data_IF_423029133268
#
_entry.id   IF_423029133268
#
_cell.length_a   1.000
_cell.length_b   1.000
_cell.length_c   1.000
_cell.angle_alpha   90.00
_cell.angle_beta   90.00
_cell.angle_gamma   90.00
#
_symmetry.space_group_name_H-M   'P 1'
#
loop_
_entity.id
_entity.type
_entity.pdbx_description
1 polymer ?
#
# COMPACT_ATOMS: atom_id res chain seq x y z
N UNK A 1 -26.76 44.34 -47.14
CA UNK A 1 -26.15 42.72 -47.88
C UNK A 1 -25.52 41.97 -46.47
N UNK A 2 -24.23 43.12 -45.87
CA UNK A 2 -22.95 42.57 -44.75
C UNK A 2 -23.61 41.59 -43.50
N UNK A 3 -25.16 42.73 -42.89
CA UNK A 3 -25.50 42.23 -41.69
C UNK A 3 -25.87 40.89 -41.54
N UNK A 4 -26.64 40.38 -42.48
CA UNK A 4 -26.99 39.05 -43.37
C UNK A 4 -25.84 37.61 -43.34
N UNK A 5 -24.86 37.81 -43.61
CA UNK A 5 -24.23 37.13 -43.77
C UNK A 5 -23.57 36.83 -42.88
N UNK A 6 -23.02 38.45 -42.22
CA UNK A 6 -22.46 37.62 -40.13
C UNK A 6 -23.39 37.20 -39.76
N UNK A 7 -24.83 37.47 -39.76
CA UNK A 7 -25.59 36.80 -38.84
C UNK A 7 -25.48 35.39 -39.20
N UNK A 8 -25.63 34.89 -40.59
CA UNK A 8 -25.69 33.83 -41.59
C UNK A 8 -24.28 32.88 -40.82
N UNK A 9 -23.24 33.17 -41.03
CA UNK A 9 -22.60 32.56 -40.73
C UNK A 9 -21.90 32.15 -39.32
N UNK A 10 -21.66 33.14 -38.11
CA UNK A 10 -22.02 32.83 -37.17
C UNK A 10 -23.47 32.12 -36.55
N UNK A 11 -24.81 31.87 -37.37
CA UNK A 11 -25.63 30.57 -36.88
C UNK A 11 -25.09 29.36 -37.45
N UNK A 12 -24.37 29.64 -38.26
CA UNK A 12 -23.42 28.41 -38.50
C UNK A 12 -22.36 27.98 -38.00
N UNK A 13 -21.45 28.90 -37.50
CA UNK A 13 -20.36 28.46 -36.48
C UNK A 13 -20.93 27.78 -35.38
N UNK A 14 -22.09 28.38 -34.60
CA UNK A 14 -22.25 28.29 -33.52
C UNK A 14 -22.91 26.46 -33.56
N UNK A 15 -23.79 26.20 -34.47
CA UNK A 15 -24.37 24.81 -35.16
C UNK A 15 -23.18 23.78 -35.71
N UNK A 16 -21.87 24.34 -36.26
CA UNK A 16 -21.29 23.58 -36.21
C UNK A 16 -20.43 23.01 -34.87
N UNK A 17 -20.56 23.86 -34.21
CA UNK A 17 -19.43 23.83 -32.57
C UNK A 17 -20.96 23.05 -32.01
N UNK A 18 -21.55 23.00 -31.97
CA UNK A 18 -23.14 22.67 -31.08
C UNK A 18 -23.17 20.97 -31.97
N UNK A 19 -23.25 20.94 -32.98
CA UNK A 19 -23.82 19.72 -33.59
C UNK A 19 -22.63 18.55 -34.10
N UNK A 20 -21.82 19.13 -34.76
CA UNK A 20 -20.95 18.73 -35.49
C UNK A 20 -19.36 18.23 -34.97
N UNK A 21 -18.88 19.10 -34.28
CA UNK A 21 -17.71 18.69 -33.25
C UNK A 21 -18.03 17.58 -32.59
N UNK A 22 -18.87 17.91 -31.18
CA UNK A 22 -18.99 16.54 -30.64
C UNK A 22 -19.37 15.25 -31.78
N UNK A 23 -19.88 14.99 -32.45
CA UNK A 23 -20.34 13.99 -33.38
C UNK A 23 -19.09 13.55 -33.77
N UNK A 24 -18.08 14.35 -34.17
CA UNK A 24 -16.68 14.06 -34.58
C UNK A 24 -16.29 12.95 -33.67
N UNK A 25 -15.62 13.75 -33.03
CA UNK A 25 -15.38 13.42 -31.44
C UNK A 25 -15.55 12.17 -30.80
N UNK A 26 -17.38 11.92 -30.79
CA UNK A 26 -17.76 10.75 -29.89
C UNK A 26 -17.77 9.78 -31.10
N UNK A 27 -18.20 10.18 -32.03
CA UNK A 27 -18.17 8.62 -32.94
C UNK A 27 -16.95 8.33 -33.84
N UNK A 28 -15.88 8.14 -33.50
CA UNK A 28 -14.78 7.50 -34.65
C UNK A 28 -15.08 6.73 -36.04
N UNK A 29 -16.39 6.03 -36.16
CA UNK A 29 -16.80 5.34 -37.16
C UNK A 29 -17.76 6.26 -37.70
N UNK A 30 -17.46 7.11 -38.23
CA UNK A 30 -18.54 7.84 -39.62
C UNK A 30 -18.63 7.42 -41.24
N UNK A 31 -19.70 7.20 -41.82
CA UNK A 31 -19.98 7.12 -43.22
C UNK A 31 -20.47 8.27 -43.69
N UNK A 32 -20.03 8.94 -44.60
CA UNK A 32 -20.48 9.97 -45.41
C UNK A 32 -21.40 9.67 -46.79
N UNK A 33 -22.50 10.69 -47.14
CA UNK A 33 -22.65 10.45 -48.57
C UNK A 33 -23.10 12.04 -48.81
N UNK A 34 -22.73 12.70 -50.16
CA UNK A 34 -22.81 13.65 -51.04
C UNK A 34 -24.08 13.82 -52.06
N UNK A 35 -25.51 14.28 -51.39
CA UNK A 35 -27.11 13.68 -52.45
C UNK A 35 -26.91 15.22 -52.86
N UNK A 36 -27.16 15.80 -54.39
CA UNK A 36 -27.22 17.26 -55.37
C UNK A 36 -28.97 16.66 -55.67
N UNK A 37 -29.53 17.65 -55.14
CA UNK A 37 -31.17 17.68 -55.81
C UNK A 37 -31.22 19.13 -56.18
N UNK A 38 -31.10 19.43 -57.43
CA UNK A 38 -31.14 20.65 -58.42
C UNK A 38 -30.11 21.71 -57.49
N UNK A 39 -29.94 22.44 -56.88
CA UNK A 39 -29.27 23.91 -56.50
C UNK A 39 -28.83 23.32 -55.19
N UNK A 40 -29.66 22.23 -54.44
CA UNK A 40 -28.63 21.73 -53.22
C UNK A 40 -28.17 20.75 -53.01
N UNK A 41 -27.19 20.93 -52.66
CA UNK A 41 -26.38 19.95 -52.60
C UNK A 41 -26.41 19.30 -50.46
N UNK A 42 -26.35 18.19 -50.05
CA UNK A 42 -26.56 17.64 -48.72
C UNK A 42 -25.39 16.88 -48.62
N UNK A 43 -24.66 17.38 -47.17
CA UNK A 43 -24.14 16.32 -46.95
C UNK A 43 -24.59 15.39 -45.38
N UNK A 44 -24.97 14.00 -46.07
CA UNK A 44 -25.24 13.24 -44.99
C UNK A 44 -24.55 12.50 -44.59
N UNK A 45 -24.47 12.50 -42.78
CA UNK A 45 -23.51 12.15 -41.90
C UNK A 45 -24.35 10.58 -41.32
N UNK A 46 -23.79 9.30 -41.39
CA UNK A 46 -24.64 8.27 -41.13
C UNK A 46 -23.45 7.72 -40.43
N UNK A 47 -24.57 7.36 -38.93
CA UNK A 47 -23.68 7.36 -37.79
C UNK A 47 -24.06 5.74 -37.31
N UNK A 48 -23.13 4.89 -37.61
CA UNK A 48 -23.08 3.34 -37.59
C UNK A 48 -23.12 3.21 -36.13
N UNK A 49 -24.01 2.82 -35.32
CA UNK A 49 -23.97 2.06 -34.03
C UNK A 49 -23.50 0.33 -34.13
N UNK A 50 -22.54 0.16 -33.85
CA UNK A 50 -21.85 -1.23 -33.27
C UNK A 50 -21.83 -1.42 -32.43
N UNK A 51 -23.30 -2.20 -31.66
CA UNK A 51 -23.33 -2.57 -30.54
C UNK A 51 -22.48 -3.48 -29.73
N UNK A 52 -21.28 -4.17 -30.62
CA UNK A 52 -20.65 -5.64 -30.65
C UNK A 52 -19.42 -5.33 -30.09
N UNK A 53 -18.71 -3.65 -30.49
CA UNK A 53 -16.71 -3.67 -30.33
C UNK A 53 -17.00 -2.54 -29.54
N UNK A 54 -17.45 -2.39 -28.27
CA UNK A 54 -16.92 -1.41 -27.64
C UNK A 54 -15.20 -2.01 -26.37
N UNK A 55 -14.71 -2.53 -27.72
CA UNK A 55 -13.66 -2.32 -27.53
C UNK A 55 -12.86 -1.18 -27.84
N UNK A 56 -11.89 -1.18 -26.94
CA UNK A 56 -10.56 0.46 -27.25
C UNK A 56 -10.23 0.32 -28.58
N UNK A 57 -10.86 1.13 -29.94
CA UNK A 57 -10.08 1.16 -31.49
C UNK A 57 -8.87 1.98 -30.72
N UNK A 58 -8.15 0.76 -31.37
CA UNK A 58 -6.52 1.15 -30.90
C UNK A 58 -6.23 1.89 -32.23
N UNK A 59 -5.92 3.27 -32.22
CA UNK A 59 -6.19 4.57 -32.96
C UNK A 59 -6.93 5.62 -33.62
N UNK A 60 -7.96 5.52 -32.49
CA UNK A 60 -8.99 6.11 -32.89
C UNK A 60 -8.75 7.80 -33.45
N UNK A 61 -7.93 8.23 -32.99
CA UNK A 61 -7.48 9.33 -33.14
C UNK A 61 -7.62 9.50 -34.75
N UNK A 62 -6.67 8.51 -35.80
CA UNK A 62 -6.67 8.04 -37.01
C UNK A 62 -8.16 8.61 -38.00
N UNK A 63 -9.46 7.73 -36.96
CA UNK A 63 -10.62 8.02 -38.13
C UNK A 63 -10.95 9.23 -37.19
N UNK A 64 -11.16 9.67 -36.33
CA UNK A 64 -11.35 10.95 -35.72
C UNK A 64 -10.66 12.47 -36.80
N UNK A 65 -9.47 12.61 -37.31
CA UNK A 65 -8.89 13.40 -38.13
C UNK A 65 -9.20 13.06 -39.30
N UNK A 66 -9.48 12.34 -39.97
CA UNK A 66 -10.17 11.61 -41.06
C UNK A 66 -11.57 12.21 -41.44
N UNK A 67 -12.54 11.97 -40.64
CA UNK A 67 -14.15 12.08 -40.39
C UNK A 67 -13.72 13.93 -40.53
N UNK A 68 -13.27 14.58 -39.52
CA UNK A 68 -12.63 15.48 -39.34
C UNK A 68 -12.42 16.25 -40.91
N UNK A 69 -11.70 15.74 -41.31
CA UNK A 69 -10.98 16.28 -43.03
C UNK A 69 -11.64 15.91 -43.98
N UNK A 70 -12.44 14.98 -43.85
CA UNK A 70 -13.40 14.59 -44.97
C UNK A 70 -14.89 15.59 -44.70
N UNK A 71 -15.64 16.23 -43.69
CA UNK A 71 -16.38 16.73 -43.79
C UNK A 71 -15.72 18.38 -43.61
N UNK A 72 -14.48 18.39 -43.41
CA UNK A 72 -14.06 20.61 -43.75
C UNK A 72 -14.32 20.29 -45.29
N UNK A 73 -13.75 19.27 -45.99
CA UNK A 73 -13.51 19.34 -47.18
C UNK A 73 -14.24 19.18 -48.60
N UNK A 74 -15.57 18.89 -48.07
CA UNK A 74 -16.60 18.54 -48.78
C UNK A 74 -17.32 20.05 -48.75
N UNK A 75 -17.76 20.43 -46.99
CA UNK A 75 -17.76 22.15 -46.56
C UNK A 75 -17.42 22.89 -47.23
N UNK A 76 -16.50 22.69 -47.60
CA UNK A 76 -15.11 23.86 -48.11
C UNK A 76 -15.39 23.95 -50.16
N UNK A 77 -16.19 22.22 -50.91
CA UNK A 77 -16.38 22.45 -51.56
C UNK A 77 -17.60 23.25 -52.10
N UNK A 78 -19.02 22.58 -51.34
CA UNK A 78 -19.67 22.79 -50.83
C UNK A 78 -20.18 24.61 -51.07
N UNK A 79 -19.41 25.36 -50.15
CA UNK A 79 -19.96 26.76 -49.59
C UNK A 79 -18.67 27.35 -49.43
N UNK A 80 -17.87 26.75 -48.03
CA UNK A 80 -16.68 27.71 -47.68
C UNK A 80 -15.60 28.64 -48.39
N UNK A 81 -15.26 27.70 -49.72
CA UNK A 81 -14.41 28.31 -50.41
C UNK A 81 -14.81 29.32 -50.78
N UNK A 82 -15.94 29.85 -50.84
CA UNK A 82 -16.22 31.07 -51.30
C UNK A 82 -15.72 32.17 -50.74
N UNK A 83 -15.21 33.28 -51.57
CA UNK A 83 -14.08 34.96 -51.21
C UNK A 83 -14.97 35.77 -50.82
N UNK A 84 -14.86 36.64 -50.12
CA UNK A 84 -15.54 37.92 -49.63
C UNK A 84 -14.55 38.80 -49.79
N UNK A 85 -15.00 40.26 -49.67
CA UNK A 85 -14.02 41.48 -49.05
C UNK A 85 -14.12 41.67 -47.63
N UNK A 86 -13.27 41.91 -47.13
CA UNK A 86 -12.70 42.59 -46.00
C UNK A 86 -12.88 43.84 -45.39
N UNK A 87 -12.83 44.30 -46.34
CA UNK A 87 -12.32 45.81 -46.41
C UNK A 87 -14.17 46.60 -46.36
N UNK A 88 -14.93 45.78 -46.18
CA UNK A 88 -16.57 46.55 -46.02
C UNK A 88 -17.63 45.99 -45.14
N UNK A 89 -16.44 45.55 -43.74
CA UNK A 89 -16.66 44.93 -42.54
C UNK A 89 -15.72 45.91 -41.59
N UNK A 90 -15.29 46.98 -41.87
CA UNK A 90 -14.55 47.74 -40.81
C UNK A 90 -14.53 48.96 -40.79
N UNK A 91 -16.20 49.60 -41.72
CA UNK A 91 -16.67 50.96 -41.66
C UNK A 91 -17.17 51.38 -40.85
N UNK A 92 -16.91 50.82 -39.15
CA UNK A 92 -17.85 51.28 -38.07
C UNK A 92 -17.05 51.79 -37.31
N UNK A 93 -15.65 51.38 -37.11
CA UNK A 93 -14.80 52.00 -35.42
C UNK A 93 -13.85 52.42 -36.72
N UNK A 94 -13.46 54.32 -36.14
CA UNK A 94 -12.35 54.64 -36.31
C UNK A 94 -12.51 55.61 -37.62
N UNK A 95 -12.58 56.81 -36.73
CA UNK A 95 -12.56 58.62 -37.71
C UNK A 95 -11.04 58.76 -37.36
N UNK A 96 -9.82 58.00 -38.16
CA UNK A 96 -8.98 59.25 -38.63
C UNK A 96 -8.38 59.36 -39.52
N UNK A 97 -8.18 60.22 -39.97
CA UNK A 97 -7.72 60.77 -41.32
C UNK A 97 -5.79 60.24 -41.26
N UNK A 98 -5.26 59.20 -42.33
CA UNK A 98 -4.03 59.69 -42.98
C UNK A 98 -3.24 58.38 -43.38
N UNK A 99 -3.04 57.66 -44.44
CA UNK A 99 -2.07 57.10 -45.44
C UNK A 99 -2.83 55.98 -46.08
N UNK A 100 -2.74 57.18 -47.08
CA UNK A 100 -3.11 56.14 -49.02
C UNK A 100 -1.43 55.27 -49.05
N UNK A 101 -1.58 53.79 -48.22
CA UNK A 101 -1.01 52.56 -49.04
C UNK A 101 -1.86 51.95 -49.16
N UNK A 102 -1.17 51.26 -50.39
CA UNK A 102 -2.27 50.28 -51.36
C UNK A 102 -3.19 49.42 -51.08
N UNK A 103 -3.71 49.35 -50.79
CA UNK A 103 -4.68 48.20 -50.29
C UNK A 103 -4.82 47.00 -51.11
N UNK A 104 -4.32 45.97 -51.07
CA UNK A 104 -4.11 44.45 -51.28
C UNK A 104 -5.20 44.48 -50.38
N UNK A 105 -6.43 44.15 -50.90
CA UNK A 105 -7.85 43.66 -51.18
C UNK A 105 -7.27 42.06 -50.24
N UNK A 106 -7.43 42.02 -49.29
CA UNK A 106 -6.84 40.65 -48.64
C UNK A 106 -8.53 39.59 -48.60
N UNK A 107 -8.80 39.69 -49.75
CA UNK A 107 -9.92 38.32 -49.78
C UNK A 107 -9.51 37.39 -48.90
N UNK A 108 -10.53 37.16 -47.92
CA UNK A 108 -10.67 35.93 -47.62
C UNK A 108 -12.03 34.85 -47.48
N UNK A 109 -12.03 34.12 -47.37
CA UNK A 109 -12.85 32.71 -47.70
C UNK A 109 -13.68 32.41 -46.20
N UNK A 110 -15.12 32.30 -46.60
CA UNK A 110 -15.77 32.04 -45.43
C UNK A 110 -15.10 30.72 -44.43
N UNK A 111 -14.51 29.89 -44.86
CA UNK A 111 -13.67 28.40 -44.18
C UNK A 111 -12.66 29.50 -43.38
N UNK A 112 -11.97 31.13 -43.70
CA UNK A 112 -11.17 31.28 -42.89
C UNK A 112 -11.99 32.51 -41.91
N UNK A 113 -13.24 32.74 -42.19
CA UNK A 113 -14.32 33.11 -40.88
C UNK A 113 -14.44 32.33 -40.15
N UNK A 114 -14.91 30.95 -40.57
CA UNK A 114 -15.50 29.40 -39.49
C UNK A 114 -14.17 29.68 -38.77
N UNK A 115 -13.08 29.80 -39.35
CA UNK A 115 -11.29 29.27 -38.33
C UNK A 115 -11.76 30.31 -37.68
N UNK A 116 -11.60 31.70 -37.66
CA UNK A 116 -11.38 33.13 -36.74
C UNK A 116 -12.84 32.82 -35.28
N UNK A 117 -13.91 31.96 -35.73
CA UNK A 117 -14.88 32.45 -35.18
C UNK A 117 -14.85 31.22 -34.09
N UNK A 118 -14.82 29.80 -34.25
CA UNK A 118 -14.81 28.47 -33.83
C UNK A 118 -12.75 27.66 -33.59
N UNK A 119 -12.10 27.91 -34.43
CA UNK A 119 -10.97 27.68 -34.38
C UNK A 119 -10.20 27.54 -32.88
N UNK A 120 -9.89 28.77 -31.74
CA UNK A 120 -9.10 28.49 -31.14
C UNK A 120 -9.93 27.52 -29.73
N UNK A 121 -10.99 27.62 -29.55
CA UNK A 121 -11.94 26.58 -28.55
C UNK A 121 -11.84 25.28 -29.30
N UNK A 122 -11.62 24.75 -30.76
CA UNK A 122 -11.88 23.63 -31.79
C UNK A 122 -10.39 23.02 -31.50
N UNK A 123 -9.16 23.95 -31.38
CA UNK A 123 -8.11 23.11 -31.53
C UNK A 123 -7.67 22.84 -30.20
N UNK A 124 -8.41 23.55 -28.57
CA UNK A 124 -8.39 23.10 -27.97
C UNK A 124 -8.96 21.96 -27.18
N UNK A 125 -10.49 21.93 -27.86
CA UNK A 125 -10.81 20.41 -27.69
C UNK A 125 -10.21 19.55 -28.34
N UNK A 126 -9.48 19.40 -29.50
CA UNK A 126 -8.50 18.08 -29.92
C UNK A 126 -7.76 17.80 -29.16
N UNK A 127 -6.76 18.99 -28.63
CA UNK A 127 -5.79 18.61 -27.87
C UNK A 127 -6.31 17.51 -26.73
N UNK A 128 -7.02 18.13 -25.65
CA UNK A 128 -7.79 17.52 -24.53
C UNK A 128 -8.06 16.65 -24.74
N UNK A 129 -9.47 16.25 -25.63
CA UNK A 129 -9.99 15.11 -25.73
C UNK A 129 -9.36 13.90 -26.74
N UNK A 130 -8.91 14.33 -27.81
CA UNK A 130 -8.76 13.53 -29.02
C UNK A 130 -6.82 12.99 -28.91
N UNK A 131 -5.72 13.98 -28.62
CA UNK A 131 -4.50 13.78 -28.69
C UNK A 131 -3.69 13.69 -27.07
N UNK A 132 -4.30 14.31 -25.78
CA UNK A 132 -4.24 13.55 -24.64
C UNK A 132 -4.28 12.12 -24.55
N UNK A 133 -5.42 11.37 -25.45
CA UNK A 133 -6.13 9.93 -25.06
C UNK A 133 -5.02 9.20 -25.74
N UNK A 134 -4.37 9.98 -27.06
CA UNK A 134 -3.71 9.00 -28.01
C UNK A 134 -1.95 8.76 -27.12
N UNK A 135 -1.75 10.01 -26.11
CA UNK A 135 -0.50 9.84 -25.31
C UNK A 135 -0.16 8.06 -24.88
N UNK A 136 1.14 7.40 -25.26
CA UNK A 136 0.94 6.13 -24.86
C UNK A 136 1.78 6.46 -23.36
N UNK A 137 0.58 5.22 -22.23
CA UNK A 137 1.61 5.69 -20.95
C UNK A 137 2.68 4.08 -20.54
N UNK A 138 3.13 3.72 -21.75
CA UNK A 138 4.50 2.89 -21.73
C UNK A 138 5.73 3.53 -22.60
N UNK A 139 7.22 3.80 -22.64
CA UNK A 139 8.35 3.51 -22.73
C UNK A 139 8.32 2.90 -24.30
N UNK A 140 7.82 1.82 -24.34
CA UNK A 140 7.80 1.06 -25.13
C UNK A 140 6.87 1.29 -26.27
N UNK A 141 5.70 1.59 -26.44
CA UNK A 141 4.65 2.18 -27.24
C UNK A 141 5.41 3.68 -27.70
N UNK A 142 6.17 4.08 -27.48
CA UNK A 142 6.57 5.51 -27.97
C UNK A 142 6.83 5.56 -29.72
N UNK A 143 7.21 4.40 -30.26
CA UNK A 143 6.85 4.24 -31.72
C UNK A 143 5.37 4.68 -32.42
N UNK A 144 4.15 4.07 -31.52
CA UNK A 144 3.07 4.66 -31.89
C UNK A 144 2.70 6.13 -31.39
N UNK A 145 3.02 6.87 -30.72
CA UNK A 145 3.26 8.07 -30.74
C UNK A 145 3.92 8.95 -31.89
N UNK A 146 5.13 8.61 -32.38
CA UNK A 146 5.25 9.08 -33.52
C UNK A 146 4.27 9.26 -35.01
N UNK A 147 3.12 7.95 -34.80
CA UNK A 147 2.49 8.04 -35.60
C UNK A 147 1.43 8.93 -35.12
N UNK A 148 1.19 9.54 -33.94
CA UNK A 148 0.27 10.42 -33.44
C UNK A 148 0.97 11.63 -34.21
N UNK A 149 1.93 12.00 -33.86
CA UNK A 149 3.16 13.72 -34.01
C UNK A 149 2.49 13.56 -35.71
N UNK A 150 2.91 12.65 -36.47
CA UNK A 150 2.70 12.33 -37.78
C UNK A 150 1.22 12.95 -38.47
N UNK A 151 0.43 12.33 -37.70
CA UNK A 151 -1.27 12.39 -37.99
C UNK A 151 -1.74 13.92 -37.67
N UNK A 152 -1.03 14.38 -36.62
CA UNK A 152 -1.21 15.49 -35.93
C UNK A 152 -0.98 16.76 -36.81
N UNK A 153 0.60 16.92 -37.59
CA UNK A 153 1.25 17.62 -38.73
C UNK A 153 0.55 17.63 -39.86
N UNK A 154 0.21 16.07 -40.53
CA UNK A 154 -0.96 16.25 -41.48
C UNK A 154 -2.11 16.94 -41.42
N UNK A 155 -2.70 16.77 -40.10
CA UNK A 155 -4.48 17.52 -40.02
C UNK A 155 -4.15 18.87 -40.10
N UNK A 156 -2.99 19.51 -39.26
CA UNK A 156 -2.17 20.80 -39.24
C UNK A 156 -2.57 21.85 -40.42
N UNK A 157 -1.67 20.91 -41.62
CA UNK A 157 -1.28 21.58 -42.53
C UNK A 157 -2.66 21.26 -43.57
N UNK A 158 -3.14 20.59 -43.36
CA UNK A 158 -4.25 20.21 -44.49
C UNK A 158 -5.47 20.92 -43.68
N UNK A 159 -5.77 21.68 -42.28
CA UNK A 159 -6.54 22.55 -42.16
C UNK A 159 -6.24 24.27 -42.38
N UNK A 160 -4.93 23.99 -42.17
CA UNK A 160 -4.14 25.29 -43.22
C UNK A 160 -4.27 25.81 -44.72
N UNK A 161 -4.14 24.23 -45.36
CA UNK A 161 -4.16 25.00 -46.45
C UNK A 161 -5.61 25.15 -47.34
N UNK A 162 -6.76 24.80 -46.75
CA UNK A 162 -8.23 25.24 -46.93
C UNK A 162 -8.50 26.58 -45.98
N UNK A 163 -7.14 26.87 -45.34
CA UNK A 163 -7.68 28.63 -44.87
C UNK A 163 -8.69 28.84 -43.65
N UNK A 164 -8.80 27.55 -42.57
CA UNK A 164 -9.57 27.14 -41.33
C UNK A 164 -8.28 27.56 -40.15
N UNK A 165 -7.15 27.43 -40.08
CA UNK A 165 -6.15 27.95 -39.04
C UNK A 165 -5.30 28.73 -40.30
N UNK A 166 -4.66 29.61 -39.27
CA UNK A 166 -3.93 30.86 -39.62
C UNK A 166 -1.91 29.92 -39.90
N UNK A 167 -1.56 30.51 -40.95
CA UNK A 167 -0.49 29.97 -41.20
C UNK A 167 0.68 29.86 -39.55
N UNK A 168 0.43 31.29 -39.14
CA UNK A 168 1.35 31.40 -37.94
C UNK A 168 0.86 30.69 -36.45
N UNK A 169 -0.56 29.74 -36.74
CA UNK A 169 -1.20 29.06 -35.41
C UNK A 169 -0.40 27.75 -35.36
N UNK A 170 0.01 28.01 -34.40
CA UNK A 170 1.33 26.42 -34.05
C UNK A 170 0.89 25.81 -32.76
N UNK A 171 -0.83 25.81 -32.95
CA UNK A 171 -1.58 24.98 -31.32
C UNK A 171 -1.69 23.86 -31.70
N UNK A 172 -1.53 23.24 -32.56
CA UNK A 172 -1.72 21.91 -32.36
C UNK A 172 -0.08 21.31 -32.56
N UNK A 173 0.55 21.48 -33.45
CA UNK A 173 2.51 21.72 -33.43
C UNK A 173 2.97 21.40 -32.13
N UNK A 174 2.41 22.62 -31.40
CA UNK A 174 3.61 22.56 -29.64
C UNK A 174 2.68 21.72 -29.09
N UNK A 175 1.27 20.99 -29.25
CA UNK A 175 1.02 20.52 -28.29
C UNK A 175 1.52 18.55 -28.26
N UNK A 176 2.07 18.80 -29.45
CA UNK A 176 2.96 17.52 -29.97
C UNK A 176 4.40 17.76 -29.89
N UNK A 177 5.09 18.80 -29.51
CA UNK A 177 6.46 19.49 -29.81
C UNK A 177 6.87 19.06 -27.59
N UNK A 178 5.99 18.96 -27.22
CA UNK A 178 6.55 18.58 -26.00
C UNK A 178 6.36 16.92 -25.35
N UNK A 179 6.32 16.18 -26.09
CA UNK A 179 6.12 14.54 -25.86
C UNK A 179 6.67 14.24 -24.94
N UNK A 180 7.72 14.35 -23.94
CA UNK A 180 8.92 13.93 -22.94
C UNK A 180 7.88 14.69 -21.14
N UNK A 181 6.91 16.11 -21.87
CA UNK A 181 6.59 16.37 -20.83
C UNK A 181 4.96 15.75 -20.68
N UNK A 182 4.49 15.51 -21.68
CA UNK A 182 3.34 14.57 -22.16
C UNK A 182 2.98 13.08 -21.35
N UNK A 183 4.11 12.53 -21.84
CA UNK A 183 4.81 11.09 -21.80
C UNK A 183 5.16 11.18 -19.80
N UNK A 184 5.63 11.88 -19.24
CA UNK A 184 5.78 12.00 -17.87
C UNK A 184 4.62 12.52 -16.77
N UNK A 185 4.10 13.42 -17.67
CA UNK A 185 2.89 13.47 -16.52
C UNK A 185 1.76 12.48 -16.57
N UNK A 186 1.46 11.99 -17.41
CA UNK A 186 0.62 10.33 -17.52
C UNK A 186 1.16 9.53 -17.06
N UNK A 187 2.23 8.79 -17.22
CA UNK A 187 3.08 8.19 -16.44
C UNK A 187 3.42 8.38 -14.95
N UNK A 188 3.60 9.72 -14.55
CA UNK A 188 3.16 10.20 -12.46
C UNK A 188 1.96 9.88 -12.57
N UNK A 189 0.71 10.26 -13.30
CA UNK A 189 -0.84 9.87 -13.13
C UNK A 189 -0.86 8.50 -12.94
N UNK A 190 -0.97 7.67 -13.72
CA UNK A 190 -0.59 6.43 -14.11
C UNK A 190 -0.41 5.86 -12.71
N UNK A 191 1.26 6.00 -12.05
CA UNK A 191 1.75 5.86 -10.97
C UNK A 191 1.34 6.39 -9.49
N UNK A 192 0.65 7.28 -9.84
CA UNK A 192 -0.25 7.74 -8.59
C UNK A 192 -1.39 7.15 -8.57
N UNK A 193 -2.02 7.28 -9.39
CA UNK A 193 -3.19 6.42 -9.23
C UNK A 193 -3.21 4.71 -8.64
N UNK A 194 -2.14 3.91 -9.35
CA UNK A 194 -1.70 2.52 -8.47
C UNK A 194 -1.21 3.23 -7.34
N UNK A 195 -0.38 3.60 -6.96
CA UNK A 195 0.15 3.67 -5.12
C UNK A 195 -1.05 4.36 -4.71
N UNK A 196 -2.02 4.93 -5.35
CA UNK A 196 -3.65 5.30 -4.24
C UNK A 196 -4.47 3.92 -4.15
N UNK A 197 -4.54 3.37 -5.23
CA UNK A 197 -5.28 2.11 -5.16
C UNK A 197 -4.23 0.51 -3.76
N UNK A 198 -2.65 0.93 -3.98
CA UNK A 198 -2.40 -0.04 -3.34
C UNK A 198 -2.78 0.59 -1.74
N UNK A 199 -2.21 1.85 -1.38
CA UNK A 199 -2.98 2.81 -0.21
C UNK A 199 -3.75 2.33 0.45
N UNK A 200 -4.99 2.36 -0.53
CA UNK A 200 -6.43 1.96 -0.26
C UNK A 200 -6.83 0.68 -0.35
N UNK A 201 -5.90 -0.69 -1.36
CA UNK A 201 -5.94 -1.61 -0.36
C UNK A 201 -5.76 -2.40 0.15
N UNK A 202 -6.35 -3.27 1.02
CA UNK A 202 -6.08 -4.32 2.16
C UNK A 202 -4.68 -5.22 1.79
N UNK A 203 -3.60 -4.10 1.93
CA UNK A 203 -2.50 -4.62 1.68
C UNK A 203 -2.05 -5.70 3.49
N UNK A 204 -3.29 -5.68 4.33
CA UNK A 204 -2.26 -6.56 5.60
C UNK A 204 -1.69 -8.15 4.95
N UNK A 205 -1.67 -8.43 3.98
CA UNK A 205 -1.49 -9.75 3.97
C UNK A 205 0.62 -9.22 2.75
N UNK A 206 1.10 -9.36 3.96
CA UNK A 206 2.63 -10.02 2.85
C UNK A 206 2.73 -11.37 2.81
N UNK A 207 3.88 -11.97 1.62
CA UNK A 207 3.85 -12.75 2.05
C UNK A 207 5.21 -13.41 1.76
N UNK A 208 5.73 -14.45 2.26
CA UNK A 208 7.63 -14.48 1.70
C UNK A 208 7.59 -15.18 0.23
N UNK A 209 8.16 -14.91 -0.37
CA UNK A 209 8.73 -15.47 -1.73
C UNK A 209 9.64 -16.14 -1.49
N UNK A 210 9.63 -17.68 -1.51
CA UNK A 210 10.52 -18.54 -1.86
C UNK A 210 9.71 -19.21 -2.99
N UNK A 211 11.18 -19.34 -4.19
CA UNK A 211 10.81 -20.16 -5.52
C UNK A 211 9.86 -21.57 -5.65
N UNK A 212 9.72 -21.98 -4.85
CA UNK A 212 9.09 -23.46 -4.43
C UNK A 212 7.92 -24.10 -4.20
N UNK A 213 6.99 -23.53 -4.03
CA UNK A 213 5.45 -23.60 -3.63
C UNK A 213 4.12 -22.89 -4.05
N UNK A 214 3.21 -23.35 -4.82
CA UNK A 214 1.83 -22.44 -5.48
C UNK A 214 1.31 -22.24 -3.94
N UNK A 215 0.15 -21.43 -4.22
CA UNK A 215 -0.78 -20.83 -3.51
C UNK A 215 -1.88 -20.85 -2.69
N UNK A 216 -2.01 -22.21 -2.53
CA UNK A 216 -3.04 -22.98 -1.95
C UNK A 216 -3.51 -22.88 -0.58
N UNK A 217 -2.91 -23.07 0.32
CA UNK A 217 -3.36 -23.83 1.55
C UNK A 217 -2.24 -23.23 2.73
N UNK A 218 -2.83 -22.26 3.18
CA UNK A 218 -2.04 -21.89 4.71
C UNK A 218 -2.65 -21.30 5.74
N UNK A 219 -2.49 -21.17 6.93
CA UNK A 219 -3.07 -21.09 8.25
C UNK A 219 -3.42 -19.41 8.72
N UNK A 220 -4.66 -19.12 9.53
CA UNK A 220 -4.37 -17.87 10.24
C UNK A 220 -2.89 -17.24 10.57
N UNK A 221 -2.60 -16.34 9.63
CA UNK A 221 -1.16 -15.67 10.48
C UNK A 221 -1.75 -14.54 10.89
N UNK A 222 -1.29 -14.27 12.78
CA UNK A 222 -1.21 -13.20 13.10
C UNK A 222 -0.47 -11.76 12.65
N UNK A 223 -1.32 -10.90 12.44
CA UNK A 223 -0.66 -9.78 11.41
C UNK A 223 0.70 -8.81 12.06
N UNK A 224 0.82 -8.83 13.10
CA UNK A 224 1.80 -8.35 13.27
C UNK A 224 3.32 -8.20 13.16
N UNK A 225 3.68 -9.66 13.87
CA UNK A 225 4.91 -10.18 13.37
C UNK A 225 5.63 -9.97 11.87
N UNK A 226 4.40 -10.17 10.88
CA UNK A 226 4.73 -10.05 9.56
C UNK A 226 4.75 -8.35 8.98
N UNK A 227 3.93 -7.57 9.97
CA UNK A 227 3.78 -6.36 9.52
C UNK A 227 5.37 -6.12 9.76
N UNK A 228 5.87 -6.35 11.08
CA UNK A 228 7.22 -5.66 11.90
C UNK A 228 8.21 -5.77 10.32
N UNK A 229 8.23 -7.27 9.88
CA UNK A 229 9.36 -7.99 9.46
C UNK A 229 9.25 -7.38 7.77
N UNK A 230 8.03 -7.03 7.27
CA UNK A 230 7.65 -6.14 6.21
C UNK A 230 8.20 -4.56 5.93
N UNK A 231 8.08 -3.90 7.27
CA UNK A 231 8.46 -2.59 7.77
C UNK A 231 9.84 -2.75 7.77
N UNK A 232 10.43 -3.64 7.92
CA UNK A 232 12.06 -3.56 8.69
C UNK A 232 12.27 -3.67 6.85
N UNK A 233 11.86 -4.68 6.24
CA UNK A 233 12.65 -5.01 5.23
C UNK A 233 12.61 -3.45 3.74
N UNK A 234 10.83 -2.80 3.88
CA UNK A 234 11.05 -1.85 3.27
C UNK A 234 11.86 -0.88 3.46
N UNK A 235 11.60 -0.59 5.31
CA UNK A 235 12.93 0.66 5.38
C UNK A 235 14.61 0.27 4.82
N UNK A 236 14.70 -0.51 4.91
CA UNK A 236 16.24 -1.41 4.36
C UNK A 236 16.28 -0.62 2.97
N UNK A 237 15.58 -1.32 2.14
CA UNK A 237 15.45 -1.09 0.53
C UNK A 237 15.01 0.38 0.74
N UNK A 238 14.41 1.38 1.08
CA UNK A 238 14.42 2.76 1.15
C UNK A 238 15.67 3.32 1.76
N UNK A 239 16.78 3.04 2.17
CA UNK A 239 18.33 3.13 2.56
C UNK A 239 18.50 3.70 0.96
N UNK A 240 18.73 2.34 0.07
CA UNK A 240 19.49 2.99 -1.60
C UNK A 240 18.95 3.01 -2.27
N UNK A 241 17.18 3.09 -2.64
CA UNK A 241 16.25 3.71 -3.51
C UNK A 241 16.63 5.01 -3.88
N UNK A 242 17.19 5.64 -2.96
CA UNK A 242 17.36 7.37 -3.98
C UNK A 242 18.83 7.15 -4.57
N UNK A 243 19.78 6.50 -4.06
CA UNK A 243 20.85 6.40 -4.96
C UNK A 243 21.05 5.83 -6.24
N UNK A 244 20.08 4.61 -5.85
CA UNK A 244 20.14 3.94 -7.23
C UNK A 244 19.53 4.55 -8.14
N UNK A 245 18.42 5.69 -8.36
CA UNK A 245 17.78 6.15 -9.18
C UNK A 245 17.83 7.64 -9.52
N UNK A 246 18.66 7.90 -8.45
CA UNK A 246 19.39 9.61 -8.49
C UNK A 246 19.73 9.64 -9.97
N UNK A 247 20.41 9.21 -11.01
CA UNK A 247 20.84 9.37 -12.20
C UNK A 247 20.11 9.65 -13.39
N UNK A 248 18.90 8.88 -12.87
CA UNK A 248 17.10 8.73 -13.84
C UNK A 248 16.39 9.96 -12.97
N UNK A 249 16.85 10.85 -12.16
CA UNK A 249 15.66 11.92 -11.84
C UNK A 249 16.18 13.08 -12.15
N UNK A 250 15.26 14.31 -11.83
CA UNK A 250 15.61 16.05 -12.42
C UNK A 250 15.97 15.95 -11.25
N UNK A 251 17.27 16.97 -11.47
CA UNK A 251 18.22 17.62 -10.14
C UNK A 251 17.60 18.50 -9.18
N UNK A 252 16.62 18.89 -9.92
CA UNK A 252 15.72 19.62 -8.09
C UNK A 252 14.70 18.66 -6.91
N UNK A 253 14.56 17.25 -7.90
CA UNK A 253 14.19 16.16 -7.02
C UNK A 253 14.90 15.34 -5.78
N UNK A 254 14.60 15.60 -4.41
CA UNK A 254 15.16 15.09 -3.62
C UNK A 254 14.93 13.71 -3.55
N UNK A 255 16.04 12.77 -3.81
CA UNK A 255 15.86 11.31 -3.85
C UNK A 255 15.90 10.51 -2.90
N UNK A 256 16.22 10.78 -1.12
CA UNK A 256 16.76 10.48 -0.56
C UNK A 256 15.22 10.26 0.36
N UNK A 257 14.80 8.56 0.95
CA UNK A 257 13.67 8.47 1.82
C UNK A 257 14.31 8.84 3.19
N UNK A 258 14.71 9.57 3.23
CA UNK A 258 15.63 8.98 5.08
C UNK A 258 14.72 9.48 5.97
N UNK A 259 13.86 10.45 6.13
CA UNK A 259 12.20 10.78 6.94
C UNK A 259 11.21 9.90 6.72
N UNK A 260 11.00 8.93 6.11
CA UNK A 260 10.49 7.60 6.08
C UNK A 260 10.97 6.34 6.55
N UNK A 261 11.98 6.15 6.43
CA UNK A 261 12.65 5.16 6.90
C UNK A 261 12.41 4.60 8.69
N UNK A 262 12.78 5.76 9.26
CA UNK A 262 11.94 6.00 10.85
C UNK A 262 10.77 5.88 11.20
N UNK A 263 10.18 6.28 10.54
CA UNK A 263 8.40 6.29 10.78
C UNK A 263 7.85 4.86 10.35
N UNK A 264 8.30 4.20 9.28
CA UNK A 264 8.21 2.92 8.42
C UNK A 264 8.52 1.84 10.04
N UNK A 265 10.15 1.98 10.53
CA UNK A 265 10.20 0.94 11.06
C UNK A 265 9.56 1.37 13.09
N UNK A 266 9.37 2.45 12.88
CA UNK A 266 8.60 2.64 14.45
C UNK A 266 7.30 2.36 14.15
N UNK A 267 6.42 2.39 13.21
CA UNK A 267 4.73 1.96 13.11
C UNK A 267 5.38 0.55 13.00
N UNK A 268 6.25 -0.62 11.98
CA UNK A 268 6.51 -1.88 12.69
C UNK A 268 6.71 -2.55 13.86
N UNK A 269 7.82 -1.66 14.50
CA UNK A 269 7.84 -1.58 15.74
C UNK A 269 6.97 -1.74 16.87
N UNK A 270 5.66 -0.39 16.93
CA UNK A 270 4.73 -0.56 17.74
C UNK A 270 3.66 -1.58 17.78
N UNK A 271 3.71 -1.99 16.15
CA UNK A 271 2.36 -3.47 15.99
C UNK A 271 2.42 -4.70 16.39
N UNK A 272 4.08 -4.88 16.79
CA UNK A 272 4.20 -5.69 16.96
C UNK A 272 4.58 -6.04 18.30
N UNK A 273 5.31 -4.68 19.01
CA UNK A 273 4.96 -4.36 20.73
C UNK A 273 3.26 -4.89 21.13
N UNK A 274 2.32 -4.04 20.17
CA UNK A 274 1.11 -4.21 21.24
C UNK A 274 0.37 -6.26 21.02
N UNK A 275 0.87 -6.68 19.72
CA UNK A 275 0.74 -7.96 19.65
C UNK A 275 1.13 -8.82 20.67
N UNK A 276 2.85 -8.92 21.09
CA UNK A 276 3.61 -8.93 22.18
C UNK A 276 2.56 -8.57 23.31
N UNK A 277 2.30 -7.64 23.90
CA UNK A 277 1.22 -7.25 25.05
C UNK A 277 0.08 -7.72 25.32
N UNK A 278 -0.70 -8.39 23.46
CA UNK A 278 -2.17 -8.81 23.96
C UNK A 278 -2.08 -10.43 23.91
N UNK A 279 -0.74 -10.83 23.65
CA UNK A 279 0.03 -12.26 23.93
C UNK A 279 -0.06 -12.87 25.53
N UNK A 280 1.29 -11.59 25.48
CA UNK A 280 1.03 -11.93 26.91
C UNK A 280 -0.33 -11.77 28.11
N UNK A 281 -0.98 -11.18 28.15
CA UNK A 281 -2.21 -11.05 28.76
C UNK A 281 -3.33 -12.21 28.67
N UNK A 282 -3.27 -12.58 27.68
CA UNK A 282 -3.62 -13.93 27.22
C UNK A 282 -3.14 -14.97 27.51
N UNK A 283 -2.10 -14.80 27.68
CA UNK A 283 -1.00 -16.27 28.54
C UNK A 283 -1.25 -15.98 30.14
N UNK A 284 -1.14 -14.78 30.83
CA UNK A 284 -1.69 -14.55 31.99
C UNK A 284 -3.16 -15.06 32.53
N UNK A 285 -4.18 -14.28 31.88
CA UNK A 285 -5.73 -14.84 31.53
C UNK A 285 -5.84 -16.81 31.77
N UNK A 286 -5.21 -17.50 30.88
CA UNK A 286 -4.92 -18.95 31.00
C UNK A 286 -4.43 -19.49 32.62
N UNK A 287 -3.72 -18.87 33.22
CA UNK A 287 -3.20 -18.76 33.92
C UNK A 287 -3.77 -18.89 35.39
N UNK A 288 -4.77 -17.57 35.62
CA UNK A 288 -5.28 -17.21 36.80
C UNK A 288 -6.63 -18.61 36.69
N UNK A 289 -7.04 -19.06 35.61
CA UNK A 289 -7.45 -20.66 35.97
C UNK A 289 -6.91 -21.63 37.44
N UNK A 290 -5.54 -21.29 37.61
CA UNK A 290 -5.30 -21.84 38.46
C UNK A 290 -5.12 -21.56 39.74
N UNK A 291 -5.99 -20.31 39.74
CA UNK A 291 -6.30 -19.98 41.28
C UNK A 291 -4.99 -19.77 42.29
N UNK A 292 -3.83 -19.69 41.59
CA UNK A 292 -2.42 -19.06 42.39
C UNK A 292 -1.66 -20.48 42.80
N UNK A 293 -1.87 -21.45 42.12
CA UNK A 293 -1.64 -22.88 43.02
C UNK A 293 -1.73 -23.07 44.32
N UNK A 294 -2.35 -22.99 45.08
CA UNK A 294 -3.06 -23.39 46.22
C UNK A 294 -3.51 -24.71 46.41
N UNK A 295 -3.56 -25.25 47.60
CA UNK A 295 -4.29 -26.51 47.60
C UNK A 295 -4.20 -27.32 47.01
N UNK A 296 -2.88 -27.57 46.19
CA UNK A 296 -2.64 -29.03 44.89
C UNK A 296 -2.93 -30.37 45.51
N UNK A 297 -2.90 -30.17 47.02
CA UNK A 297 -3.43 -31.65 47.74
C UNK A 297 -4.60 -32.10 47.00
N UNK A 298 -5.51 -31.32 47.07
CA UNK A 298 -7.17 -31.79 46.41
C UNK A 298 -6.79 -32.27 44.85
N UNK A 299 -7.29 -33.36 44.41
CA UNK A 299 -7.43 -33.80 42.87
C UNK A 299 -7.92 -32.52 42.14
N UNK A 300 -8.76 -31.89 42.56
CA UNK A 300 -9.86 -30.88 41.62
C UNK A 300 -9.05 -29.81 41.26
N UNK A 301 -7.92 -29.52 42.39
CA UNK A 301 -7.33 -28.13 42.40
C UNK A 301 -6.03 -28.80 41.25
N UNK A 302 -5.52 -29.75 41.53
CA UNK A 302 -4.21 -30.12 40.74
C UNK A 302 -4.60 -30.13 39.34
N UNK A 303 -5.57 -30.56 39.18
CA UNK A 303 -6.24 -30.58 37.54
C UNK A 303 -6.57 -29.93 37.15
N UNK A 304 -7.24 -28.75 37.75
CA UNK A 304 -7.32 -27.64 37.20
C UNK A 304 -5.94 -26.76 36.70
N UNK A 305 -5.02 -26.68 37.45
CA UNK A 305 -3.73 -26.00 37.76
C UNK A 305 -2.87 -26.71 35.98
N UNK A 306 -3.20 -28.06 36.23
CA UNK A 306 -2.48 -28.50 35.36
C UNK A 306 -3.52 -28.15 34.03
N UNK A 307 -4.49 -28.16 33.60
CA UNK A 307 -5.19 -27.43 32.29
C UNK A 307 -4.76 -26.05 31.95
N UNK A 308 -4.90 -25.29 33.31
CA UNK A 308 -3.95 -24.13 32.74
C UNK A 308 -2.82 -24.14 32.42
N UNK A 309 -1.35 -24.61 32.92
CA UNK A 309 -0.17 -24.68 32.08
C UNK A 309 -0.17 -25.37 30.89
N UNK A 310 -1.34 -26.14 30.56
CA UNK A 310 -1.19 -27.03 29.22
C UNK A 310 -1.92 -25.73 28.52
N UNK A 311 -2.18 -24.94 28.77
CA UNK A 311 -3.24 -24.01 27.90
C UNK A 311 -2.35 -22.94 27.70
N UNK A 312 -1.67 -22.75 28.49
CA UNK A 312 -0.51 -21.51 28.31
C UNK A 312 0.38 -22.14 27.27
N UNK A 313 1.39 -23.53 27.37
CA UNK A 313 2.04 -24.19 26.64
C UNK A 313 1.45 -23.74 25.49
N UNK A 314 0.02 -25.00 25.08
CA UNK A 314 -0.77 -24.81 23.44
C UNK A 314 -0.34 -23.79 23.08
N UNK A 315 -0.74 -22.30 23.87
CA UNK A 315 -0.41 -21.13 23.12
C UNK A 315 0.77 -20.89 22.75
N UNK A 316 1.64 -20.93 23.61
CA UNK A 316 2.82 -20.68 23.00
C UNK A 316 3.38 -21.32 21.87
N UNK A 317 3.04 -22.49 22.11
CA UNK A 317 3.38 -23.23 20.54
C UNK A 317 2.64 -23.09 19.48
N UNK A 318 1.58 -22.57 19.59
CA UNK A 318 1.18 -22.14 18.54
C UNK A 318 1.48 -20.64 18.26
N UNK A 319 1.90 -20.02 18.73
CA UNK A 319 3.20 -18.47 18.52
C UNK A 319 3.97 -19.17 17.90
N UNK A 320 4.91 -20.15 18.39
CA UNK A 320 6.21 -20.33 17.71
C UNK A 320 6.12 -20.96 16.32
N UNK A 321 4.72 -21.45 16.05
CA UNK A 321 4.72 -21.97 14.90
C UNK A 321 5.02 -21.09 13.06
N UNK A 322 3.87 -19.60 14.16
CA UNK A 322 3.81 -18.91 13.41
C UNK A 322 4.95 -17.87 13.96
N UNK A 323 5.75 -17.24 14.37
CA UNK A 323 6.76 -16.37 14.36
C UNK A 323 7.89 -17.07 13.96
N UNK A 324 8.45 -18.25 14.08
CA UNK A 324 9.64 -18.46 13.97
C UNK A 324 10.01 -18.72 12.62
N UNK A 325 8.96 -19.01 11.43
CA UNK A 325 9.15 -18.77 10.14
C UNK A 325 9.16 -17.38 9.71
N UNK A 326 8.34 -16.91 10.64
CA UNK A 326 8.89 -14.91 9.39
C UNK A 326 9.39 -14.38 10.25
N UNK A 327 10.18 -13.97 11.64
CA UNK A 327 10.74 -13.49 12.55
C UNK A 327 12.36 -13.82 12.22
N UNK A 328 13.22 -12.75 12.03
CA UNK A 328 14.75 -13.35 12.29
C UNK A 328 14.96 -13.97 13.35
N UNK A 329 15.87 -14.75 13.94
CA UNK A 329 16.02 -15.68 14.81
C UNK A 329 16.18 -15.09 16.14
N UNK A 330 17.02 -14.11 15.97
CA UNK A 330 17.60 -13.19 17.41
C UNK A 330 16.13 -12.85 18.03
N UNK A 331 15.00 -11.96 16.94
CA UNK A 331 14.16 -11.63 17.31
C UNK A 331 12.90 -12.11 17.73
N UNK A 332 12.76 -13.35 17.62
CA UNK A 332 11.89 -14.67 17.41
C UNK A 332 12.53 -15.02 18.83
N UNK A 333 13.44 -15.36 19.55
CA UNK A 333 14.18 -15.87 20.64
C UNK A 333 14.19 -14.48 21.62
N UNK A 334 14.42 -13.31 21.67
CA UNK A 334 13.81 -11.81 21.94
C UNK A 334 12.32 -12.04 22.54
N UNK A 335 11.39 -12.26 21.45
CA UNK A 335 9.78 -12.28 21.97
C UNK A 335 8.87 -13.36 22.48
N UNK A 336 9.82 -14.36 22.36
CA UNK A 336 9.35 -15.76 22.93
C UNK A 336 9.94 -15.81 24.14
N UNK A 337 11.47 -15.49 24.31
CA UNK A 337 11.53 -15.08 25.73
C UNK A 337 10.76 -14.14 26.72
N UNK A 338 10.79 -13.46 26.24
CA UNK A 338 10.04 -12.44 27.00
C UNK A 338 8.67 -12.81 27.75
N UNK A 339 7.37 -13.73 26.73
CA UNK A 339 6.52 -14.18 26.67
C UNK A 339 6.57 -15.53 28.03
N UNK A 340 7.94 -15.92 27.71
CA UNK A 340 7.89 -17.23 28.49
C UNK A 340 8.72 -16.70 30.13
N UNK A 341 9.08 -15.63 29.98
CA UNK A 341 9.47 -14.44 30.90
C UNK A 341 8.43 -14.26 31.97
N UNK A 342 7.34 -13.54 31.45
CA UNK A 342 6.39 -13.17 31.69
C UNK A 342 5.24 -14.50 32.87
N UNK A 343 5.22 -15.74 31.64
CA UNK A 343 4.85 -16.82 32.81
C UNK A 343 5.56 -17.27 34.07
N UNK A 344 6.75 -17.18 33.93
CA UNK A 344 7.58 -18.01 34.64
C UNK A 344 7.60 -17.25 36.07
N UNK A 345 7.62 -15.73 35.53
CA UNK A 345 7.44 -14.79 36.53
C UNK A 345 6.05 -15.03 37.68
N UNK A 346 5.09 -14.99 36.82
CA UNK A 346 3.67 -15.13 37.41
C UNK A 346 3.67 -16.43 37.98
N UNK A 347 3.96 -17.74 37.62
CA UNK A 347 4.29 -18.39 38.01
C UNK A 347 5.26 -18.48 39.42
N UNK A 348 6.13 -18.40 39.04
CA UNK A 348 7.03 -17.87 40.63
C UNK A 348 6.41 -17.26 41.92
N UNK A 349 5.60 -16.06 41.48
CA UNK A 349 5.09 -15.13 42.20
C UNK A 349 4.42 -15.90 42.79
N UNK A 350 2.85 -16.34 42.32
CA UNK A 350 1.96 -17.08 42.85
C UNK A 350 2.81 -17.87 44.14
N UNK A 351 3.47 -18.79 43.66
CA UNK A 351 4.31 -19.94 44.44
C UNK A 351 5.02 -19.80 45.72
N UNK A 352 5.54 -18.47 45.84
CA UNK A 352 6.22 -17.55 46.39
C UNK A 352 5.28 -17.19 47.62
N UNK A 353 4.20 -16.67 46.92
CA UNK A 353 3.40 -16.02 47.86
C UNK A 353 2.03 -16.96 49.14
N UNK A 354 2.45 -18.32 48.08
CA UNK A 354 1.53 -19.76 49.08
C UNK A 354 2.14 -19.58 50.60
N UNK A 355 1.38 -19.44 51.90
CA UNK A 355 1.58 -19.63 53.26
C UNK A 355 2.19 -20.71 54.00
N UNK A 356 1.96 -21.94 53.26
CA UNK A 356 2.48 -22.89 53.76
C UNK A 356 2.34 -24.35 52.50
N UNK A 357 3.54 -24.92 52.18
CA UNK A 357 3.02 -26.23 50.95
C UNK A 357 3.54 -27.28 51.83
N UNK A 358 2.35 -27.85 52.04
CA UNK A 358 2.83 -29.45 52.13
C UNK A 358 3.71 -30.32 51.14
N UNK A 359 4.64 -31.23 51.34
CA UNK A 359 5.40 -32.42 50.91
C UNK A 359 4.19 -32.90 49.38
N UNK A 360 3.09 -33.22 49.42
CA UNK A 360 2.18 -33.81 48.14
C UNK A 360 2.25 -32.37 47.46
N UNK A 361 2.07 -31.56 48.02
CA UNK A 361 1.69 -30.24 47.01
C UNK A 361 3.04 -29.94 46.45
N UNK A 362 4.17 -29.91 47.34
CA UNK A 362 5.53 -29.73 46.64
C UNK A 362 5.53 -30.83 45.28
N UNK A 363 5.29 -31.51 45.55
CA UNK A 363 5.29 -33.10 44.42
C UNK A 363 4.68 -32.63 43.50
N UNK A 364 3.51 -32.21 43.48
CA UNK A 364 2.63 -31.83 42.62
C UNK A 364 2.98 -30.37 42.09
N UNK A 365 3.38 -29.51 42.26
CA UNK A 365 4.00 -28.66 42.05
C UNK A 365 5.42 -28.82 40.94
N UNK A 366 5.92 -29.29 41.31
CA UNK A 366 7.39 -29.58 40.31
C UNK A 366 6.95 -30.44 39.25
N UNK A 367 5.96 -31.29 39.06
CA UNK A 367 5.08 -32.39 38.42
C UNK A 367 4.52 -30.86 37.03
N UNK A 368 4.18 -29.81 37.34
CA UNK A 368 3.58 -29.18 36.94
C UNK A 368 4.34 -27.84 36.28
N UNK A 369 5.81 -27.96 37.14
CA UNK A 369 6.40 -27.31 36.53
C UNK A 369 7.35 -27.80 35.35
N UNK A 370 7.47 -29.09 35.28
CA UNK A 370 8.69 -29.86 33.97
C UNK A 370 8.22 -29.16 32.85
N UNK A 371 6.88 -29.89 32.51
CA UNK A 371 6.20 -29.69 31.10
C UNK A 371 6.96 -28.05 30.40
N UNK A 372 6.88 -27.08 31.57
CA UNK A 372 7.31 -25.59 31.21
C UNK A 372 8.77 -25.98 30.95
N UNK A 373 9.69 -26.42 31.48
CA UNK A 373 11.27 -26.15 31.44
C UNK A 373 11.75 -27.09 29.83
N UNK A 374 11.30 -28.47 29.78
CA UNK A 374 11.03 -28.92 28.82
C UNK A 374 9.86 -28.43 27.39
N UNK A 375 9.28 -28.07 27.57
CA UNK A 375 8.27 -27.25 26.37
C UNK A 375 9.07 -25.74 25.58
N UNK A 376 9.11 -25.14 26.69
CA UNK A 376 9.88 -23.34 26.52
C UNK A 376 11.38 -23.90 26.34
N UNK A 377 12.02 -24.64 26.67
CA UNK A 377 13.38 -24.91 26.17
C UNK A 377 13.56 -25.05 24.93
N UNK A 378 13.13 -26.38 23.87
CA UNK A 378 12.49 -26.73 23.01
C UNK A 378 12.17 -25.65 21.98
N UNK A 379 11.17 -24.70 22.42
CA UNK A 379 11.11 -23.75 21.94
C UNK A 379 12.12 -22.69 20.89
N UNK A 380 13.38 -22.37 22.31
CA UNK A 380 14.18 -21.39 21.65
C UNK A 380 15.34 -21.94 21.45
N UNK A 381 15.96 -23.17 21.12
CA UNK A 381 16.82 -23.70 20.96
C UNK A 381 16.82 -23.89 19.07
N UNK A 382 18.06 -24.17 18.80
CA UNK A 382 18.33 -24.27 17.24
C UNK A 382 19.80 -25.54 17.37
N UNK A 383 19.57 -26.03 16.40
CA UNK A 383 21.19 -27.30 16.43
C UNK A 383 22.66 -26.80 16.57
N UNK A 384 22.37 -27.45 17.91
CA UNK A 384 23.84 -27.23 18.51
C UNK A 384 23.49 -26.46 19.75
N UNK A 385 22.28 -26.06 20.30
CA UNK A 385 21.95 -25.00 21.58
C UNK A 385 21.95 -26.03 22.25
N UNK A 386 21.61 -25.37 24.05
CA UNK A 386 21.73 -26.52 25.11
C UNK A 386 20.11 -25.55 25.59
N UNK A 387 19.26 -26.12 26.06
CA UNK A 387 17.66 -25.67 26.49
C UNK A 387 18.17 -24.54 27.51
N UNK A 388 18.81 -25.41 28.86
CA UNK A 388 19.33 -24.31 29.86
C UNK A 388 19.52 -23.17 29.63
N UNK A 389 20.76 -22.98 28.42
CA UNK A 389 21.64 -21.87 28.48
C UNK A 389 20.80 -20.85 27.82
N UNK A 390 19.92 -21.54 26.64
CA UNK A 390 18.97 -20.56 25.68
C UNK A 390 17.77 -19.57 26.80
N UNK A 391 17.28 -20.80 27.70
CA UNK A 391 16.35 -19.87 28.85
C UNK A 391 16.89 -19.23 29.89
N UNK A 392 18.42 -19.48 30.04
CA UNK A 392 19.01 -18.37 30.94
C UNK A 392 19.53 -16.94 30.35
N UNK A 393 19.29 -17.22 29.16
CA UNK A 393 19.75 -16.10 28.19
C UNK A 393 18.51 -14.75 28.20
N UNK A 394 17.25 -15.81 27.54
CA UNK A 394 16.46 -15.64 27.27
C UNK A 394 15.34 -14.92 28.52
N UNK A 395 14.91 -15.65 29.05
CA UNK A 395 14.08 -15.75 30.04
C UNK A 395 14.44 -15.52 31.47
N UNK A 396 14.50 -13.80 32.11
CA UNK A 396 15.52 -13.04 32.89
C UNK A 396 14.71 -14.26 34.13
N UNK A 397 14.04 -14.55 34.66
CA UNK A 397 13.16 -14.63 35.87
C UNK A 397 13.72 -16.26 35.99
N UNK A 398 13.97 -17.40 34.71
CA UNK A 398 14.49 -18.96 35.07
C UNK A 398 15.30 -19.05 35.69
N UNK A 399 16.32 -17.99 36.10
CA UNK A 399 17.31 -18.67 37.62
C UNK A 399 16.43 -18.42 38.93
N UNK A 400 15.31 -17.81 39.19
CA UNK A 400 14.78 -17.57 40.50
C UNK A 400 13.95 -18.77 40.12
N UNK A 401 12.88 -19.31 39.04
CA UNK A 401 11.96 -20.52 38.91
C UNK A 401 13.65 -21.92 39.05
N UNK A 402 14.57 -21.93 38.49
CA UNK A 402 15.44 -23.27 39.58
C UNK A 402 15.51 -23.39 40.28
N UNK A 403 15.88 -22.38 40.83
CA UNK A 403 15.94 -22.42 42.55
C UNK A 403 14.97 -22.65 43.54
N UNK A 404 13.55 -22.02 42.91
CA UNK A 404 12.47 -22.34 43.94
C UNK A 404 12.18 -24.44 43.72
N UNK A 405 12.34 -24.42 42.27
CA UNK A 405 12.67 -26.06 42.02
C UNK A 405 13.29 -26.86 43.24
N UNK A 406 14.73 -26.41 43.59
CA UNK A 406 15.68 -26.83 43.87
C UNK A 406 14.87 -26.87 45.58
N UNK A 407 14.61 -26.21 46.10
CA UNK A 407 14.20 -25.72 47.54
C UNK A 407 12.45 -26.50 47.70
N UNK A 408 12.03 -26.66 46.72
CA UNK A 408 10.43 -27.90 46.42
C UNK A 408 11.03 -28.83 46.60
N UNK A 409 12.58 -29.42 46.02
CA UNK A 409 12.73 -30.56 45.68
C UNK A 409 13.55 -30.87 47.00
N UNK A 410 14.14 -30.44 47.89
CA UNK A 410 15.00 -30.24 49.05
C UNK A 410 13.90 -30.72 50.38
N UNK A 411 12.66 -30.04 50.32
CA UNK A 411 11.49 -29.97 51.11
C UNK A 411 10.99 -31.77 51.04
N UNK A 412 10.60 -32.02 49.67
CA UNK A 412 10.52 -33.62 49.11
C UNK A 412 11.89 -34.19 49.82
N UNK A 413 12.79 -34.46 50.37
CA UNK A 413 13.60 -35.51 50.98
C UNK A 413 13.61 -35.07 52.48
N UNK A 414 13.02 -33.87 52.99
CA UNK A 414 13.36 -33.70 54.41
C UNK A 414 12.07 -33.77 54.99
N UNK A 415 11.16 -34.16 54.71
CA UNK A 415 9.75 -34.51 54.88
C UNK A 415 9.44 -33.36 56.33
N UNK A 416 9.62 -31.98 55.74
CA UNK A 416 8.82 -30.94 56.70
C UNK A 416 7.92 -29.92 55.75
N UNK A 417 7.12 -28.85 56.28
CA UNK A 417 6.53 -27.62 55.69
C UNK A 417 7.68 -26.83 55.07
N UNK A 418 7.58 -26.32 53.82
CA UNK A 418 8.71 -25.70 53.26
C UNK A 418 9.07 -24.16 53.60
N UNK A 419 8.12 -23.62 54.75
CA UNK A 419 8.34 -22.10 54.68
C UNK A 419 9.83 -21.62 55.33
N UNK A 420 10.20 -22.52 56.10
CA UNK A 420 11.83 -22.03 56.73
C UNK A 420 12.69 -22.03 55.95
N UNK A 421 13.00 -22.57 54.72
CA UNK A 421 13.83 -22.98 53.95
C UNK A 421 13.41 -21.86 52.68
N UNK A 422 12.38 -21.85 52.44
CA UNK A 422 12.03 -20.52 51.73
C UNK A 422 12.34 -18.95 51.95
N UNK A 423 12.51 -18.76 53.67
CA UNK A 423 12.76 -17.32 53.42
C UNK A 423 13.60 -16.92 53.79
N UNK A 424 14.72 -17.48 53.63
CA UNK A 424 16.44 -17.93 54.07
C UNK A 424 16.85 -17.08 52.65
N UNK A 425 15.77 -17.84 51.88
CA UNK A 425 16.33 -17.23 49.81
C UNK A 425 15.96 -16.03 49.54
N UNK A 426 15.08 -15.65 49.97
CA UNK A 426 14.86 -14.00 49.97
C UNK A 426 15.44 -12.93 50.61
N UNK A 427 17.01 -13.33 51.27
CA UNK A 427 17.41 -11.84 51.22
C UNK A 427 19.22 -12.64 50.71
N UNK A 428 20.09 -12.03 50.10
CA UNK A 428 20.77 -12.05 49.08
C UNK A 428 21.95 -12.85 49.64
N UNK A 429 22.99 -13.74 48.85
CA UNK A 429 23.44 -14.53 49.91
C UNK A 429 24.57 -13.89 51.15
N UNK A 430 24.66 -14.29 52.16
CA UNK A 430 25.60 -14.50 52.98
C UNK A 430 25.91 -15.85 53.74
N UNK A 431 26.59 -16.83 53.45
CA UNK A 431 27.03 -17.83 54.05
C UNK A 431 26.42 -17.98 55.39
N UNK A 432 25.40 -19.43 55.61
CA UNK A 432 25.33 -19.87 57.29
C UNK A 432 25.31 -21.41 56.62
N UNK A 433 26.08 -22.17 57.04
CA UNK A 433 25.86 -23.51 57.14
C UNK A 433 23.87 -23.93 58.13
N UNK A 434 23.59 -24.79 57.99
CA UNK A 434 22.16 -24.76 58.56
C UNK A 434 22.46 -25.94 59.57
N UNK A 435 21.81 -24.97 60.61
CA UNK A 435 21.57 -26.07 61.70
C UNK A 435 20.14 -26.61 61.59
N UNK A 436 19.76 -27.78 61.66
CA UNK A 436 18.72 -28.60 61.55
C UNK A 436 18.57 -28.62 62.70
N UNK A 437 17.67 -28.58 63.65
CA UNK A 437 16.98 -29.50 64.82
C UNK A 437 15.57 -29.14 64.75
N UNK A 438 14.77 -30.29 64.28
CA UNK A 438 13.47 -30.44 64.93
C UNK A 438 12.64 -30.26 66.51
N UNK A 439 11.91 -29.24 66.79
CA UNK A 439 11.09 -28.64 67.94
C UNK A 439 10.38 -29.93 68.19
N UNK A 440 10.65 -30.89 68.22
CA UNK A 440 9.80 -31.91 69.38
C UNK A 440 10.35 -32.29 70.11
N UNK A 441 11.98 -32.37 70.57
CA UNK A 441 12.79 -33.20 71.17
C UNK A 441 13.09 -32.15 72.37
N UNK A 442 12.39 -31.66 73.31
CA UNK A 442 12.83 -30.78 74.45
C UNK A 442 11.28 -30.88 75.06
N UNK A 443 11.21 -32.12 75.15
CA UNK A 443 10.30 -32.46 76.47
C UNK A 443 10.44 -33.91 77.08
N UNK A 444 11.28 -34.52 77.55
CA UNK A 444 12.00 -35.15 78.56
C UNK A 444 13.01 -34.76 78.65
N UNK A 445 13.48 -34.57 80.02
CA UNK A 445 14.37 -35.03 81.30
C UNK A 445 14.63 -33.31 81.68
N UNK A 446 13.63 -33.26 82.95
CA UNK A 446 13.81 -32.63 83.35
C UNK A 446 12.66 -32.62 85.17
N UNK A 447 12.76 -33.88 85.70
CA UNK A 447 11.97 -33.54 86.74
C UNK A 447 12.52 -35.64 87.44
N UNK A 448 13.53 -35.58 88.46
CA UNK A 448 13.65 -36.22 89.38
C UNK A 448 15.21 -36.46 89.98
N UNK A 449 15.12 -35.63 91.43
CA UNK A 449 15.52 -36.08 92.26
C UNK A 449 17.34 -36.09 92.89
N UNK A 450 17.40 -35.18 93.70
CA UNK A 450 18.48 -34.91 95.04
C UNK A 450 19.47 -34.26 94.30
#
# INVERSE_FOLDING_TARGET
>A
MQNLLNIQMKSFADKFKKFIVPLIIDYPVLDFEVLTSGTTKTLVIIIKKDKANEKVIDKAYVSIFCNLMYIMTELNAMLLSAEFDKDDMASLNQASPGNSSISTSQCSTLMSWLGAEIGPWFLDQLQRTVIAKAVPTSSKDLGGFQDVITQVTVVHEQLTEIGFIQLDNEVLLKSVENVNMLFSNKKSQSILVEARNLMTSSLHEGIAVTEDKPMGEWPPLTPGALHHNNCMFISHHLMTLGHQFASRLPPLVNPTFVSLIQQIRENGVHVFLDQIQRQRDLLLECLEGAKGFGQLEDNARSETASRSIKQVLLQLDHLQKIWKPVLPINNYKKAMGRLIDCVVAHITKCVCALEDIAQTAAQELLKLLSPIESSCGEMLVLPGETPVVELTRHVASWPRLTELQLVLDASRSLGGYCKETLLSTNFGFKQQTFYIFPKSSLHFLGQKNL
#
